data_IF_639691142775
#
_entry.id   IF_639691142775
#
_cell.length_a   1.000
_cell.length_b   1.000
_cell.length_c   1.000
_cell.angle_alpha   90.00
_cell.angle_beta   90.00
_cell.angle_gamma   90.00
#
_symmetry.space_group_name_H-M   'P 1'
#
loop_
_entity.id
_entity.type
_entity.pdbx_description
1 polymer ?
#
# COMPACT_ATOMS: atom_id res chain seq x y z
N UNK A 1 -40.13 9.46 -6.72
CA UNK A 1 -38.93 10.07 -6.96
C UNK A 1 -39.32 12.08 -7.06
N UNK A 2 -38.97 13.05 -5.94
CA UNK A 2 -39.21 14.16 -6.22
C UNK A 2 -38.33 15.02 -7.03
N UNK A 3 -38.16 15.99 -7.69
CA UNK A 3 -37.20 17.02 -8.25
C UNK A 3 -36.64 17.38 -7.08
N UNK A 4 -36.45 17.70 -6.29
CA UNK A 4 -35.73 17.87 -5.38
C UNK A 4 -34.67 16.67 -4.36
N UNK A 5 -35.57 15.30 -4.66
CA UNK A 5 -34.29 14.58 -4.25
C UNK A 5 -33.22 14.11 -5.26
N UNK A 6 -33.80 14.43 -6.99
CA UNK A 6 -32.95 14.36 -8.03
C UNK A 6 -32.03 15.44 -7.85
N UNK A 7 -32.45 16.76 -7.78
CA UNK A 7 -31.48 17.38 -7.69
C UNK A 7 -30.42 17.17 -6.62
N UNK A 8 -30.71 16.60 -5.09
CA UNK A 8 -29.99 16.37 -4.01
C UNK A 8 -28.79 15.34 -4.71
N UNK A 9 -29.51 13.96 -4.95
CA UNK A 9 -28.49 13.24 -6.06
C UNK A 9 -27.27 13.98 -6.74
N UNK A 10 -27.70 14.93 -7.87
CA UNK A 10 -27.07 15.12 -8.62
C UNK A 10 -26.10 16.06 -8.49
N UNK A 11 -26.42 17.32 -7.46
CA UNK A 11 -24.94 17.83 -6.16
C UNK A 11 -24.33 17.10 -5.64
N UNK A 12 -24.66 16.21 -5.12
CA UNK A 12 -23.54 14.90 -4.27
C UNK A 12 -22.49 14.15 -5.25
N UNK A 13 -23.00 13.68 -6.60
CA UNK A 13 -22.63 13.44 -7.55
C UNK A 13 -21.71 14.39 -8.05
N UNK A 14 -21.93 15.76 -8.13
CA UNK A 14 -20.97 16.77 -9.17
C UNK A 14 -19.71 17.16 -7.91
N UNK A 15 -20.57 17.19 -6.84
CA UNK A 15 -19.44 17.52 -5.37
C UNK A 15 -18.12 16.05 -5.37
N UNK A 16 -18.67 15.26 -5.07
CA UNK A 16 -17.77 13.79 -5.09
C UNK A 16 -17.01 13.66 -6.45
N UNK A 17 -17.05 14.01 -7.90
CA UNK A 17 -16.42 14.07 -8.53
C UNK A 17 -15.45 15.34 -8.60
N UNK A 18 -15.81 16.50 -8.47
CA UNK A 18 -14.57 17.56 -8.16
C UNK A 18 -13.42 17.22 -7.17
N UNK A 19 -14.07 16.68 -5.98
CA UNK A 19 -12.77 15.71 -4.82
C UNK A 19 -11.81 14.81 -5.37
N UNK A 20 -12.61 14.22 -6.81
CA UNK A 20 -12.01 13.23 -7.29
C UNK A 20 -10.67 13.90 -8.71
N UNK A 21 -11.50 15.35 -9.26
CA UNK A 21 -10.64 15.68 -10.39
C UNK A 21 -9.24 16.19 -9.19
N UNK A 22 -9.72 16.74 -8.67
CA UNK A 22 -8.25 17.66 -7.55
C UNK A 22 -7.40 16.24 -6.92
N UNK A 23 -7.82 15.19 -6.76
CA UNK A 23 -7.08 14.01 -6.59
C UNK A 23 -5.83 13.55 -7.65
N UNK A 24 -6.89 13.49 -8.87
CA UNK A 24 -6.54 13.91 -10.17
C UNK A 24 -5.77 14.63 -10.80
N UNK A 25 -5.70 15.45 -10.83
CA UNK A 25 -4.84 16.91 -10.69
C UNK A 25 -3.41 16.94 -10.04
N UNK A 26 -3.64 16.78 -8.44
CA UNK A 26 -2.55 16.49 -7.48
C UNK A 26 -1.90 15.21 -7.81
N UNK A 27 -2.04 14.12 -8.56
CA UNK A 27 -1.83 12.87 -8.73
C UNK A 27 -0.91 13.60 -10.29
N UNK A 28 -1.26 14.18 -11.04
CA UNK A 28 -0.49 14.64 -12.39
C UNK A 28 0.39 15.27 -12.50
N UNK A 29 0.63 16.42 -11.20
CA UNK A 29 1.58 17.63 -11.00
C UNK A 29 2.76 16.88 -10.18
N UNK A 30 2.19 15.63 -9.36
CA UNK A 30 3.60 14.87 -8.80
C UNK A 30 3.86 13.61 -9.01
N UNK A 31 3.48 13.70 -10.46
CA UNK A 31 3.45 12.16 -11.72
C UNK A 31 5.01 11.83 -11.35
N UNK A 32 5.86 12.99 -11.62
CA UNK A 32 7.61 13.04 -11.78
C UNK A 32 8.71 13.11 -10.37
N UNK A 33 7.60 13.23 -9.34
CA UNK A 33 8.35 13.21 -7.91
C UNK A 33 8.68 12.32 -7.51
N UNK A 34 10.30 11.83 -7.54
CA UNK A 34 10.51 10.84 -6.85
C UNK A 34 9.73 10.18 -5.59
N UNK A 35 8.91 8.88 -5.24
CA UNK A 35 8.54 8.59 -3.96
C UNK A 35 7.20 8.74 -3.75
N UNK A 36 7.42 10.09 -4.78
CA UNK A 36 5.34 9.98 -5.01
C UNK A 36 4.55 8.87 -5.21
N UNK A 37 3.69 8.74 -4.06
CA UNK A 37 2.16 7.54 -4.59
C UNK A 37 0.85 8.26 -4.86
N UNK A 38 0.72 7.70 -6.00
CA UNK A 38 -0.82 7.76 -6.33
C UNK A 38 -2.08 8.26 -5.61
N UNK A 39 -2.12 9.15 -5.17
CA UNK A 39 -3.91 8.54 -4.46
C UNK A 39 -4.95 8.44 -5.33
N UNK A 40 -5.94 7.59 -4.73
CA UNK A 40 -7.39 7.36 -5.39
C UNK A 40 -8.31 7.71 -4.59
N UNK A 41 -9.23 8.47 -4.80
CA UNK A 41 -10.30 8.40 -4.55
C UNK A 41 -11.42 6.52 -4.12
N UNK A 42 -12.05 7.15 -3.32
CA UNK A 42 -12.92 5.88 -2.77
C UNK A 42 -14.30 6.11 -2.86
N UNK A 43 -15.41 5.48 -3.80
CA UNK A 43 -16.91 5.76 -4.10
C UNK A 43 -17.73 5.12 -3.02
N UNK A 44 -18.47 5.92 -2.43
CA UNK A 44 -19.36 5.07 -1.58
C UNK A 44 -20.85 5.48 -2.22
N UNK A 45 -21.77 4.70 -1.90
CA UNK A 45 -23.30 4.76 -2.08
C UNK A 45 -24.10 5.40 -0.74
N UNK A 46 -24.58 6.14 -0.82
CA UNK A 46 -25.17 6.82 0.29
C UNK A 46 -26.39 5.86 0.95
N UNK A 47 -26.91 5.45 2.14
CA UNK A 47 -28.13 5.00 2.72
C UNK A 47 -28.97 5.53 1.79
N UNK A 48 -30.06 4.60 1.48
CA UNK A 48 -31.23 5.22 1.10
C UNK A 48 -32.43 5.66 1.60
N UNK A 49 -32.93 6.66 1.58
CA UNK A 49 -34.27 7.23 2.31
C UNK A 49 -35.09 6.70 1.99
N UNK A 50 -36.28 6.43 3.07
CA UNK A 50 -37.67 5.92 2.80
C UNK A 50 -38.50 6.86 2.70
N UNK A 51 -39.37 6.67 1.60
CA UNK A 51 -40.37 7.58 0.96
C UNK A 51 -41.97 6.56 0.98
N UNK A 52 -42.54 6.55 2.14
CA UNK A 52 -43.97 5.73 2.30
C UNK A 52 -43.37 4.02 2.14
N UNK A 53 -43.73 4.01 1.01
CA UNK A 53 -43.33 2.23 0.96
C UNK A 53 -42.25 1.89 -0.21
N UNK A 54 -41.59 2.74 -0.58
CA UNK A 54 -40.66 2.94 -1.54
C UNK A 54 -39.28 3.38 -1.23
N UNK A 55 -37.72 2.89 -1.80
CA UNK A 55 -36.04 3.48 -0.91
C UNK A 55 -35.84 4.43 -2.49
N UNK A 56 -35.43 5.70 -1.75
CA UNK A 56 -34.96 6.23 -2.56
C UNK A 56 -33.51 6.76 -2.55
N UNK A 57 -32.61 6.46 -3.44
CA UNK A 57 -31.46 6.25 -3.19
C UNK A 57 -31.16 8.02 -3.20
N UNK A 58 -29.83 8.29 -2.42
CA UNK A 58 -29.26 9.82 -1.71
C UNK A 58 -28.57 9.79 -2.21
N UNK A 59 -27.43 9.06 -3.72
CA UNK A 59 -26.66 9.39 -4.81
C UNK A 59 -25.29 8.95 -4.05
N UNK A 60 -24.36 9.17 -4.29
CA UNK A 60 -22.67 9.04 -4.44
C UNK A 60 -21.66 10.06 -3.07
N UNK A 61 -21.10 9.86 -2.57
CA UNK A 61 -20.31 10.11 -1.35
C UNK A 61 -18.67 9.70 -1.29
N UNK A 62 -18.05 10.68 -0.99
CA UNK A 62 -16.47 9.50 -0.89
C UNK A 62 -16.34 9.12 0.07
N UNK A 63 -15.86 8.24 0.30
CA UNK A 63 -15.87 7.49 1.51
C UNK A 63 -14.50 7.94 2.02
N UNK A 64 -13.33 7.36 1.19
CA UNK A 64 -11.90 7.80 1.41
C UNK A 64 -10.98 8.11 0.13
N UNK A 65 -10.24 8.66 0.66
CA UNK A 65 -8.82 9.04 -0.08
C UNK A 65 -7.38 8.54 -0.09
N UNK A 66 -7.13 6.99 -0.51
CA UNK A 66 -6.34 5.75 -0.49
C UNK A 66 -5.05 6.46 -1.18
N UNK A 67 -3.97 5.87 -0.72
CA UNK A 67 -2.59 6.12 -1.47
C UNK A 67 -2.54 4.87 -2.20
N UNK A 68 -2.18 5.18 -3.20
CA UNK A 68 -2.14 3.35 -3.85
C UNK A 68 -0.69 3.01 -3.71
N UNK A 69 -0.40 2.27 -3.11
CA UNK A 69 0.81 1.28 -3.11
C UNK A 69 0.30 -0.16 -3.61
N UNK A 70 1.16 -0.70 -4.20
CA UNK A 70 1.10 -2.59 -4.62
C UNK A 70 1.69 -2.72 -3.60
N UNK A 71 -0.05 -3.49 -2.54
CA UNK A 71 0.94 -4.00 -1.54
C UNK A 71 1.67 -5.42 -1.66
N UNK A 72 1.20 -5.88 -3.00
CA UNK A 72 1.80 -7.52 -3.41
C UNK A 72 3.20 -7.17 -3.86
N UNK A 73 3.79 -5.95 -4.25
CA UNK A 73 5.13 -5.13 -4.70
C UNK A 73 5.56 -5.42 -3.11
N UNK A 74 4.95 -4.50 -2.31
CA UNK A 74 5.93 -4.37 -1.26
C UNK A 74 5.55 -5.65 -0.26
N UNK A 75 4.69 -6.82 -0.21
CA UNK A 75 5.06 -7.92 0.63
C UNK A 75 6.26 -8.42 -0.48
N UNK A 76 6.51 -8.80 -1.46
CA UNK A 76 7.75 -9.46 -2.27
C UNK A 76 8.74 -8.43 -1.34
N UNK A 77 8.98 -6.90 -1.54
CA UNK A 77 10.03 -6.02 -1.14
C UNK A 77 10.46 -6.87 0.10
N UNK A 78 9.22 -6.87 0.84
CA UNK A 78 9.38 -7.27 2.22
C UNK A 78 10.55 -8.57 2.24
N UNK A 79 9.91 -9.22 2.01
CA UNK A 79 10.30 -11.36 1.88
C UNK A 79 11.67 -10.92 1.18
N UNK A 80 11.69 -10.13 -0.03
CA UNK A 80 13.09 -10.44 -0.22
C UNK A 80 14.48 -9.79 0.76
N UNK A 81 14.18 -8.79 0.98
CA UNK A 81 14.43 -7.74 2.32
C UNK A 81 14.71 -8.80 3.50
N UNK A 82 13.67 -9.49 4.06
CA UNK A 82 13.49 -10.96 5.50
C UNK A 82 14.97 -11.64 4.55
N UNK A 83 14.92 -12.60 3.33
CA UNK A 83 15.22 -13.57 2.81
C UNK A 83 16.96 -13.39 2.83
N UNK A 84 17.16 -12.10 2.12
CA UNK A 84 18.33 -11.22 2.32
C UNK A 84 19.01 -11.13 3.36
N UNK A 85 18.32 -10.51 4.61
CA UNK A 85 19.03 -10.48 5.90
C UNK A 85 19.30 -11.75 7.08
N UNK A 86 18.92 -13.11 6.02
CA UNK A 86 18.71 -14.37 6.70
C UNK A 86 19.87 -14.73 5.70
N UNK A 87 20.20 -14.81 4.90
CA UNK A 87 21.47 -15.21 3.79
C UNK A 87 22.56 -14.47 4.13
N UNK A 88 22.68 -13.59 4.62
CA UNK A 88 23.64 -12.58 5.20
C UNK A 88 24.13 -12.89 6.62
N UNK A 89 23.09 -13.28 7.59
CA UNK A 89 23.75 -14.20 8.73
C UNK A 89 23.93 -15.44 8.77
N UNK A 90 23.65 -15.92 7.65
CA UNK A 90 24.48 -17.22 7.53
C UNK A 90 25.66 -17.10 7.13
N UNK A 91 25.90 -16.62 6.15
CA UNK A 91 27.17 -16.29 5.75
C UNK A 91 28.33 -15.81 6.89
N UNK A 92 27.65 -14.43 7.21
CA UNK A 92 28.42 -13.95 8.82
C UNK A 92 28.87 -15.55 9.35
N UNK A 93 28.06 -16.60 9.88
CA UNK A 93 28.19 -17.39 10.42
C UNK A 93 29.30 -18.39 10.34
N UNK A 94 29.46 -18.69 8.47
CA UNK A 94 30.06 -19.42 8.29
C UNK A 94 31.75 -19.02 8.03
N UNK A 95 31.94 -17.64 7.74
CA UNK A 95 33.01 -16.50 7.89
C UNK A 95 33.74 -17.56 9.58
N UNK A 96 32.86 -16.86 10.37
CA UNK A 96 33.17 -17.57 11.99
C UNK A 96 33.82 -18.40 12.56
N UNK A 97 32.64 -19.85 11.74
CA UNK A 97 33.32 -20.87 11.43
C UNK A 97 34.84 -20.97 11.19
N UNK A 98 35.00 -20.42 9.70
CA UNK A 98 36.08 -20.47 9.01
C UNK A 98 37.37 -20.03 9.85
N UNK A 99 37.12 -18.98 10.81
CA UNK A 99 37.82 -18.07 11.27
C UNK A 99 38.58 -19.00 12.89
N UNK A 100 37.62 -19.96 13.15
CA UNK A 100 37.57 -20.67 14.08
C UNK A 100 38.18 -22.54 13.66
N UNK A 101 38.14 -22.57 12.52
CA UNK A 101 38.46 -23.80 11.83
C UNK A 101 39.78 -23.30 11.39
N UNK A 102 40.75 -22.12 11.07
CA UNK A 102 41.37 -22.13 10.49
C UNK A 102 42.43 -21.61 11.89
N UNK A 103 41.89 -21.65 12.82
CA UNK A 103 42.69 -21.03 14.24
C UNK A 103 42.82 -22.35 15.02
N UNK A 104 42.30 -23.42 14.71
CA UNK A 104 42.72 -25.18 15.38
C UNK A 104 43.65 -25.24 14.44
N UNK A 105 43.93 -24.98 13.00
CA UNK A 105 44.34 -25.66 12.21
C UNK A 105 45.94 -25.48 11.91
N UNK A 106 45.78 -23.83 12.26
CA UNK A 106 47.37 -23.09 12.50
C UNK A 106 47.90 -23.66 14.02
N UNK A 107 47.26 -24.19 14.65
CA UNK A 107 47.52 -25.05 16.32
C UNK A 107 49.00 -25.63 16.12
N UNK A 108 50.41 -25.48 16.53
CA UNK A 108 51.66 -26.18 16.40
C UNK A 108 51.17 -27.60 17.28
N UNK A 109 50.07 -27.75 18.11
CA UNK A 109 49.95 -28.55 18.84
C UNK A 109 49.06 -30.16 18.55
N UNK A 110 48.28 -30.08 17.22
CA UNK A 110 47.39 -30.86 16.44
C UNK A 110 48.39 -31.91 15.31
N UNK A 111 49.57 -31.77 15.33
CA UNK A 111 50.48 -32.35 14.48
C UNK A 111 50.88 -33.92 14.93
N UNK A 112 49.95 -34.63 14.59
CA UNK A 112 49.87 -36.05 14.23
C UNK A 112 51.38 -36.63 14.36
N UNK A 113 51.66 -37.42 14.70
CA UNK A 113 52.91 -38.14 14.74
C UNK A 113 52.26 -39.68 14.24
#
# INVERSE_FOLDING_TARGET
>A
MGLFGALNVGRNAVAANQVALDTIGNNIANASNEGYSRQRVEFETLPPSRYGQHFIGNGVAIADVRRIFDQQVENRLKTAVSTLGSLERQSDAYEQLERVINALGDDPANGVY
#
